data_IF_160092571534
#
_entry.id   IF_160092571534
#
_cell.length_a   1.000
_cell.length_b   1.000
_cell.length_c   1.000
_cell.angle_alpha   90.00
_cell.angle_beta   90.00
_cell.angle_gamma   90.00
#
_symmetry.space_group_name_H-M   'P 1'
#
loop_
_entity.id
_entity.type
_entity.pdbx_description
1 polymer ?
#
# COMPACT_ATOMS: atom_id res chain seq x y z
N UNK A 1 -6.38 -18.17 2.96
CA UNK A 1 -6.04 -17.05 1.91
C UNK A 1 -5.86 -17.90 0.67
N UNK A 2 -6.75 -17.84 0.01
CA UNK A 2 -6.67 -18.61 -1.38
C UNK A 2 -6.70 -17.09 -2.44
N UNK A 3 -4.98 -17.09 -3.08
CA UNK A 3 -5.31 -15.60 -4.45
C UNK A 3 -5.95 -16.19 -5.49
N UNK A 4 -6.76 -15.46 -5.87
CA UNK A 4 -7.66 -16.12 -6.91
C UNK A 4 -6.99 -15.55 -8.15
N UNK A 5 -6.66 -15.87 -9.42
CA UNK A 5 -6.05 -15.40 -10.77
C UNK A 5 -7.13 -14.68 -11.17
N UNK A 6 -7.30 -13.53 -11.07
CA UNK A 6 -8.52 -12.26 -11.94
C UNK A 6 -7.79 -12.94 -13.74
N UNK A 7 -8.73 -13.77 -14.20
CA UNK A 7 -8.68 -14.32 -15.46
C UNK A 7 -9.28 -13.28 -16.57
N UNK A 8 -9.58 -12.02 -15.44
CA UNK A 8 -10.04 -10.80 -16.28
C UNK A 8 -9.14 -9.51 -16.49
N UNK A 9 -7.22 -9.88 -16.13
CA UNK A 9 -6.43 -8.56 -16.40
C UNK A 9 -4.99 -9.18 -16.04
N UNK A 10 -4.85 -10.06 -17.28
CA UNK A 10 -3.48 -10.54 -16.62
C UNK A 10 -2.24 -9.66 -17.13
N UNK A 11 -2.71 -8.13 -17.11
CA UNK A 11 -1.50 -7.29 -17.00
C UNK A 11 -1.91 -6.67 -15.50
N UNK A 12 -2.65 -7.36 -14.94
CA UNK A 12 -2.98 -5.97 -13.67
C UNK A 12 -2.64 -6.84 -12.03
N UNK A 13 -2.04 -6.75 -11.59
CA UNK A 13 -2.03 -7.20 -9.97
C UNK A 13 -2.79 -6.50 -8.61
N UNK A 14 -3.26 -7.00 -7.93
CA UNK A 14 -4.11 -6.25 -7.00
C UNK A 14 -4.05 -6.53 -5.59
N UNK A 15 -3.85 -6.05 -5.02
CA UNK A 15 -3.47 -6.25 -3.45
C UNK A 15 -4.67 -5.59 -2.63
N UNK A 16 -4.63 -5.92 -1.59
CA UNK A 16 -5.87 -4.94 -0.33
C UNK A 16 -5.14 -4.66 0.82
N UNK A 17 -4.58 -3.62 1.00
CA UNK A 17 -3.77 -2.76 2.23
C UNK A 17 -4.95 -2.75 2.99
N UNK A 18 -5.14 -3.77 4.13
CA UNK A 18 -5.86 -3.19 5.69
C UNK A 18 -5.12 -2.41 6.76
N UNK A 19 -5.39 -1.76 7.33
CA UNK A 19 -4.67 -0.50 8.49
C UNK A 19 -5.35 -0.56 9.57
N UNK A 20 -5.11 -0.67 10.47
CA UNK A 20 -5.86 -0.80 11.99
C UNK A 20 -5.13 0.17 12.51
N UNK A 21 -5.69 1.30 13.19
CA UNK A 21 -5.62 1.99 14.17
C UNK A 21 -5.70 1.77 15.58
N UNK A 22 -4.47 0.74 16.58
CA UNK A 22 -4.83 0.62 18.07
C UNK A 22 -4.56 1.52 18.73
N UNK A 23 -4.90 2.76 18.24
CA UNK A 23 -4.28 4.11 19.19
C UNK A 23 -5.70 4.49 19.72
N UNK A 24 -5.78 5.92 20.49
CA UNK A 24 -6.67 6.11 21.10
C UNK A 24 -6.64 7.88 20.33
N UNK A 25 -5.73 7.66 19.26
CA UNK A 25 -5.49 9.20 18.45
C UNK A 25 -6.10 8.92 16.74
N UNK A 26 -6.47 9.32 16.06
CA UNK A 26 -6.57 9.75 15.02
C UNK A 26 -5.36 9.52 13.82
N UNK A 27 -4.74 8.66 13.21
CA UNK A 27 -3.57 8.91 12.36
C UNK A 27 -3.75 9.38 10.93
N UNK A 28 -2.93 9.95 10.26
CA UNK A 28 -2.36 10.76 9.08
C UNK A 28 -2.13 9.58 8.33
N UNK A 29 -1.81 9.28 7.03
CA UNK A 29 -1.04 8.13 6.51
C UNK A 29 -0.95 8.60 4.57
N UNK A 30 0.45 8.57 4.68
CA UNK A 30 0.28 8.77 3.12
C UNK A 30 1.25 7.32 2.61
N UNK A 31 1.03 6.99 1.15
CA UNK A 31 2.06 5.85 0.81
C UNK A 31 2.92 6.65 -0.03
N UNK A 32 4.10 6.02 -0.40
CA UNK A 32 4.60 6.54 -1.17
C UNK A 32 5.31 5.58 -2.07
N UNK A 33 6.01 5.17 -3.32
CA UNK A 33 6.34 4.28 -4.27
C UNK A 33 7.78 5.11 -4.42
N UNK A 34 8.99 4.33 -4.05
CA UNK A 34 10.48 4.91 -4.43
C UNK A 34 10.51 4.39 -6.26
N UNK A 35 10.06 4.30 -6.77
CA UNK A 35 10.26 3.96 -8.42
C UNK A 35 9.25 4.39 -8.80
N UNK A 36 9.34 4.87 -9.96
CA UNK A 36 8.35 4.87 -11.16
C UNK A 36 7.15 3.90 -11.65
N UNK A 37 7.07 2.97 -10.61
CA UNK A 37 6.29 2.00 -10.60
C UNK A 37 4.68 2.48 -11.34
N UNK A 38 4.25 1.78 -12.00
CA UNK A 38 2.76 1.57 -12.30
C UNK A 38 1.94 1.35 -11.29
N UNK A 39 2.19 1.58 -9.92
CA UNK A 39 1.63 1.43 -9.12
C UNK A 39 0.78 2.41 -8.71
N UNK A 40 -0.48 2.16 -8.71
CA UNK A 40 -1.57 3.02 -8.10
C UNK A 40 -2.39 2.46 -7.27
N UNK A 41 -2.89 3.57 -6.27
CA UNK A 41 -3.70 3.31 -5.07
C UNK A 41 -5.58 3.99 -5.30
N UNK A 42 -6.15 2.98 -4.80
CA UNK A 42 -7.25 3.02 -5.01
C UNK A 42 -8.22 3.05 -3.75
N UNK A 43 -9.52 4.29 -3.49
CA UNK A 43 -9.30 5.37 -3.77
C UNK A 43 -8.34 6.68 -4.02
N UNK A 44 -7.32 6.19 -2.48
CA UNK A 44 -6.19 6.91 -2.65
C UNK A 44 -5.09 6.11 -2.03
N UNK A 45 -3.58 7.17 -2.29
CA UNK A 45 -2.53 6.95 -1.58
C UNK A 45 -2.13 7.35 -0.12
N UNK A 46 -3.29 7.99 0.55
CA UNK A 46 -3.77 8.87 1.69
C UNK A 46 -4.55 8.92 2.37
N UNK A 47 -4.70 9.33 3.18
CA UNK A 47 -6.20 9.16 4.31
C UNK A 47 -6.09 9.37 6.16
N UNK A 48 -6.57 9.38 6.66
CA UNK A 48 -7.15 9.54 8.09
C UNK A 48 -7.69 8.07 8.51
N UNK A 49 -7.22 7.43 9.40
CA UNK A 49 -7.43 5.93 10.15
C UNK A 49 -7.96 6.58 12.03
N UNK A 50 -9.50 6.98 11.86
CA UNK A 50 -10.06 7.21 13.15
C UNK A 50 -9.32 6.57 14.32
N UNK A 51 -9.08 6.82 15.36
CA UNK A 51 -9.04 5.99 16.67
C UNK A 51 -9.56 4.97 16.75
N UNK A 52 -9.12 3.94 17.54
CA UNK A 52 -9.39 2.50 16.71
C UNK A 52 -10.31 2.03 15.70
N UNK A 53 -9.79 3.01 15.01
CA UNK A 53 -10.59 2.72 13.75
C UNK A 53 -9.86 1.65 12.13
N UNK A 54 -10.38 1.84 11.27
CA UNK A 54 -10.13 0.66 9.78
C UNK A 54 -9.88 1.92 8.84
N UNK A 55 -8.76 1.61 8.02
CA UNK A 55 -9.16 1.89 6.50
C UNK A 55 -8.35 0.98 5.96
N UNK A 56 -9.13 0.96 4.36
CA UNK A 56 -7.80 0.23 3.36
C UNK A 56 -7.84 1.07 2.29
N UNK A 57 -6.65 0.52 1.08
CA UNK A 57 -6.97 0.94 0.42
C UNK A 57 -6.44 0.00 -1.01
N UNK A 58 -6.60 -0.05 -2.10
CA UNK A 58 -6.18 -1.35 -3.11
C UNK A 58 -5.23 -0.74 -3.77
N UNK A 59 -3.91 -1.76 -4.07
CA UNK A 59 -2.98 -1.20 -4.58
C UNK A 59 -2.82 -1.61 -6.05
N UNK A 60 -2.93 -1.05 -7.08
CA UNK A 60 -2.91 -1.83 -8.26
C UNK A 60 -1.70 -1.76 -9.06
N UNK A 61 -0.56 -2.83 -9.59
CA UNK A 61 0.24 -2.48 -10.31
C UNK A 61 -0.31 -3.00 -11.83
N UNK A 62 0.43 -2.36 -12.80
CA UNK A 62 0.36 -2.84 -14.12
C UNK A 62 1.78 -3.28 -14.93
N UNK A 63 1.39 -4.33 -15.51
CA UNK A 63 2.62 -4.77 -16.06
C UNK A 63 3.23 -3.37 -17.23
N UNK A 64 4.11 -3.18 -17.39
CA UNK A 64 4.77 -2.08 -18.16
C UNK A 64 4.44 -2.88 -19.62
N UNK A 65 3.92 -2.03 -20.80
CA UNK A 65 3.92 -2.55 -22.22
C UNK A 65 4.90 -3.19 -23.10
N UNK A 66 5.93 -2.67 -22.33
CA UNK A 66 7.32 -3.78 -22.45
C UNK A 66 7.66 -4.32 -22.08
N UNK A 67 7.13 -4.67 -21.19
CA UNK A 67 7.46 -6.33 -20.12
C UNK A 67 6.38 -7.15 -20.47
N UNK A 68 6.79 -8.91 -21.06
CA UNK A 68 5.89 -9.59 -21.26
C UNK A 68 5.33 -10.62 -20.00
N UNK A 69 6.63 -10.28 -19.08
CA UNK A 69 6.40 -11.39 -17.98
C UNK A 69 6.87 -10.60 -16.72
N UNK A 70 5.73 -11.29 -15.99
CA UNK A 70 5.69 -10.57 -14.31
C UNK A 70 6.74 -11.15 -13.54
N UNK A 71 7.89 -12.24 -13.96
CA UNK A 71 8.99 -12.24 -13.36
C UNK A 71 10.31 -11.29 -13.74
N UNK A 72 9.98 -10.29 -14.49
CA UNK A 72 10.86 -9.54 -15.02
C UNK A 72 10.45 -8.08 -14.22
N UNK A 73 9.49 -8.35 -13.59
CA UNK A 73 8.77 -6.94 -13.02
C UNK A 73 10.01 -6.66 -11.27
N UNK A 74 10.74 -5.95 -11.64
CA UNK A 74 11.15 -5.65 -10.33
C UNK A 74 10.82 -5.62 -8.90
N UNK A 75 10.84 -5.95 -7.61
CA UNK A 75 10.23 -5.67 -6.58
C UNK A 75 9.97 -4.19 -6.37
N UNK A 76 9.31 -3.71 -6.22
CA UNK A 76 8.76 -2.65 -5.43
C UNK A 76 8.65 -2.11 -4.09
N UNK A 77 9.33 -1.02 -3.71
CA UNK A 77 9.04 -0.99 -1.80
C UNK A 77 7.67 0.41 -2.13
N UNK A 78 7.10 0.33 -0.93
CA UNK A 78 6.22 1.60 -0.70
C UNK A 78 6.81 2.09 0.88
N UNK A 79 6.83 2.98 0.78
CA UNK A 79 7.34 3.92 2.22
C UNK A 79 5.31 4.30 2.97
N UNK A 80 5.28 3.59 3.94
CA UNK A 80 4.02 3.98 4.70
C UNK A 80 4.60 5.32 5.44
N UNK A 81 4.34 6.12 5.76
CA UNK A 81 3.96 7.39 6.41
C UNK A 81 3.20 7.97 7.52
N UNK A 82 3.29 7.87 8.66
CA UNK A 82 1.87 8.09 9.24
C UNK A 82 2.38 8.95 10.71
N UNK A 83 1.52 9.96 11.03
CA UNK A 83 1.73 10.99 11.59
C UNK A 83 0.34 11.13 12.79
N UNK A 84 0.49 11.50 13.69
CA UNK A 84 -1.29 11.64 14.30
C UNK A 84 -1.79 12.81 13.87
N UNK A 85 -3.07 13.27 14.10
CA UNK A 85 -3.60 13.92 13.83
C UNK A 85 -3.70 15.25 15.13
N UNK A 86 -3.13 16.18 14.73
CA UNK A 86 -3.23 17.31 15.73
C UNK A 86 -1.27 17.26 15.82
N UNK A 87 -0.49 16.31 15.88
CA UNK A 87 0.66 17.28 16.12
C UNK A 87 1.49 17.95 15.11
N UNK A 88 1.50 18.21 14.40
CA UNK A 88 1.49 20.11 14.01
C UNK A 88 1.28 21.24 14.65
N UNK A 89 0.32 21.01 16.24
CA UNK A 89 0.06 22.08 17.10
C UNK A 89 1.27 22.19 18.22
N UNK A 90 1.83 22.97 18.35
CA UNK A 90 3.53 23.36 19.00
C UNK A 90 2.70 23.42 20.64
N UNK A 91 1.30 23.32 21.11
CA UNK A 91 0.72 22.83 22.20
C UNK A 91 0.87 21.81 22.65
N UNK A 92 0.57 20.72 21.66
CA UNK A 92 0.88 19.37 22.19
C UNK A 92 2.42 18.88 21.46
N UNK A 93 2.73 18.66 22.51
CA UNK A 93 4.17 18.00 22.86
C UNK A 93 4.93 17.09 22.08
N UNK A 94 3.61 16.22 21.22
CA UNK A 94 3.85 14.75 20.66
C UNK A 94 3.52 14.53 19.17
N UNK A 95 4.79 15.41 18.83
CA UNK A 95 5.26 14.52 17.12
C UNK A 95 5.41 13.80 16.88
N UNK A 96 4.83 12.30 16.88
CA UNK A 96 5.33 11.29 17.06
C UNK A 96 4.53 11.11 14.93
N UNK A 97 6.33 11.48 14.37
CA UNK A 97 5.75 10.61 13.00
C UNK A 97 6.96 9.30 12.61
N UNK A 98 6.41 8.27 12.22
CA UNK A 98 6.53 7.13 11.69
C UNK A 98 6.91 6.86 10.74
N UNK A 99 7.63 5.99 10.20
CA UNK A 99 7.80 5.42 8.08
C UNK A 99 8.45 4.41 8.43
N UNK A 100 7.36 3.04 8.02
CA UNK A 100 6.89 2.16 7.43
C UNK A 100 7.37 1.53 6.20
N UNK A 101 8.33 0.37 5.74
CA UNK A 101 9.00 0.52 4.72
C UNK A 101 8.43 -0.66 4.63
N UNK A 102 7.62 -1.16 3.26
CA UNK A 102 6.83 -2.39 2.98
C UNK A 102 7.37 -2.66 1.48
N UNK A 103 8.06 -3.85 1.57
CA UNK A 103 8.22 -4.39 0.00
C UNK A 103 7.06 -5.40 -0.30
N UNK A 104 6.54 -4.84 -1.47
CA UNK A 104 5.57 -6.06 -2.01
C UNK A 104 6.13 -6.95 -3.07
N UNK A 105 5.86 -7.91 -2.95
CA UNK A 105 6.53 -9.29 -3.84
C UNK A 105 5.63 -9.79 -4.53
N UNK A 106 5.24 -10.12 -5.74
CA UNK A 106 4.41 -10.59 -6.09
C UNK A 106 4.71 -12.03 -6.50
N UNK A 107 3.83 -12.42 -5.87
CA UNK A 107 4.37 -14.34 -5.85
C UNK A 107 3.52 -15.12 -7.63
N UNK A 108 4.00 -15.70 -8.70
CA UNK A 108 2.78 -16.18 -9.54
C UNK A 108 2.95 -17.54 -9.16
N UNK A 109 2.18 -17.82 -8.52
CA UNK A 109 1.99 -19.62 -8.56
C UNK A 109 1.12 -20.20 -10.03
N UNK A 110 2.48 -20.37 -10.29
CA UNK A 110 2.07 -21.25 -11.69
C UNK A 110 2.14 -22.63 -10.68
N UNK A 111 0.33 -23.29 -10.85
CA UNK A 111 0.28 -24.87 -11.32
C UNK A 111 0.20 -25.07 -11.90
N UNK A 112 1.67 -25.99 -12.44
CA UNK A 112 1.94 -26.95 -13.19
C UNK A 112 0.31 -28.58 -12.73
N UNK A 113 0.21 -28.66 -14.07
CA UNK A 113 -0.72 -29.84 -14.13
C UNK A 113 -0.30 -30.46 -14.47
#
# INVERSE_FOLDING_TARGET
MKFLRTSDAPNTARVKLLMYNITGRPIIYKLKSKTKSLLTADPSACGTIPAHGIDHCLLIWRLPANELNWENVKPTSIVMITEFEGSNDPVTNEHTKTKIKCIIIIIIISHRI
#
